data_IF_131425202506
#
_entry.id   IF_131425202506
#
_cell.length_a   1.000
_cell.length_b   1.000
_cell.length_c   1.000
_cell.angle_alpha   90.00
_cell.angle_beta   90.00
_cell.angle_gamma   90.00
#
_symmetry.space_group_name_H-M   'P 1'
#
loop_
_entity.id
_entity.type
_entity.pdbx_description
1 polymer ?
#
# COMPACT_ATOMS: atom_id res chain seq x y z
N UNK A 1 67.07 12.88 8.73
CA UNK A 1 66.05 13.57 7.98
C UNK A 1 64.94 11.86 7.76
N UNK A 2 64.48 11.09 8.06
CA UNK A 2 63.48 9.93 8.38
C UNK A 2 62.73 9.98 9.31
N UNK A 3 61.68 10.81 9.48
CA UNK A 3 60.32 10.66 10.41
C UNK A 3 59.18 10.94 10.07
N UNK A 4 59.18 11.83 8.84
CA UNK A 4 57.96 12.56 8.50
C UNK A 4 56.68 11.53 7.58
N UNK A 5 57.02 10.30 7.49
CA UNK A 5 56.65 9.21 6.78
C UNK A 5 55.25 8.41 7.44
N UNK A 6 56.09 8.61 8.36
CA UNK A 6 55.00 7.22 9.84
C UNK A 6 53.69 7.84 9.90
N UNK A 7 53.46 8.95 9.95
CA UNK A 7 52.36 9.84 10.05
C UNK A 7 51.21 9.69 9.19
N UNK A 8 51.24 9.61 7.86
CA UNK A 8 50.08 9.42 7.16
C UNK A 8 49.47 8.35 6.54
N UNK A 9 49.98 7.12 7.45
CA UNK A 9 48.93 5.71 7.01
C UNK A 9 48.67 5.79 8.23
N UNK A 10 48.11 6.18 9.19
CA UNK A 10 47.55 5.88 10.53
C UNK A 10 46.28 6.42 10.71
N UNK A 11 45.91 7.59 9.91
CA UNK A 11 44.90 8.43 9.96
C UNK A 11 43.80 7.50 8.34
N UNK A 12 44.23 7.20 7.17
CA UNK A 12 43.71 6.39 6.28
C UNK A 12 42.86 5.23 6.97
N UNK A 13 43.69 4.88 7.34
CA UNK A 13 43.30 3.50 8.65
C UNK A 13 42.26 3.78 9.45
N UNK A 14 42.30 4.99 9.57
CA UNK A 14 41.24 4.58 11.39
C UNK A 14 40.32 5.16 10.04
N UNK A 15 40.05 6.25 9.12
CA UNK A 15 38.96 6.39 7.96
C UNK A 15 37.80 5.38 7.17
N UNK A 16 38.67 4.09 7.42
CA UNK A 16 38.11 3.22 6.33
C UNK A 16 37.39 2.21 7.71
N UNK A 17 37.97 2.70 9.20
CA UNK A 17 37.16 1.74 9.95
C UNK A 17 35.84 1.85 10.20
N UNK A 18 36.03 3.41 10.49
CA UNK A 18 34.84 4.04 10.60
C UNK A 18 34.17 3.84 9.34
N UNK A 19 34.54 3.87 8.55
CA UNK A 19 33.39 3.79 6.94
C UNK A 19 32.43 2.70 7.03
N UNK A 20 33.61 1.82 7.14
CA UNK A 20 33.14 0.01 7.30
C UNK A 20 32.11 0.12 7.89
N UNK A 21 31.87 0.67 9.34
CA UNK A 21 30.87 0.87 10.80
C UNK A 21 29.54 1.17 10.23
N UNK A 22 29.75 2.25 9.78
CA UNK A 22 28.51 3.25 8.99
C UNK A 22 28.01 3.21 7.85
N UNK A 23 28.51 2.74 6.87
CA UNK A 23 28.03 2.26 5.58
C UNK A 23 26.96 1.41 6.21
N UNK A 24 27.01 0.25 6.36
CA UNK A 24 26.25 -0.39 6.68
C UNK A 24 25.09 -0.12 7.26
N UNK A 25 24.94 0.36 8.01
CA UNK A 25 23.80 1.35 8.58
C UNK A 25 22.96 2.24 7.92
N UNK A 26 23.87 3.24 7.59
CA UNK A 26 23.29 4.06 6.00
C UNK A 26 22.20 3.00 5.21
N UNK A 27 23.13 2.08 4.70
CA UNK A 27 22.18 0.99 3.69
C UNK A 27 21.01 0.72 4.42
N UNK A 28 21.09 0.62 5.58
CA UNK A 28 19.19 0.04 6.03
C UNK A 28 18.78 1.29 6.40
N UNK A 29 19.35 1.89 6.52
CA UNK A 29 18.58 3.47 6.07
C UNK A 29 17.95 3.86 5.36
N UNK A 30 18.32 3.84 4.55
CA UNK A 30 17.85 4.22 2.54
C UNK A 30 17.06 2.51 2.16
N UNK A 31 17.18 1.94 2.83
CA UNK A 31 16.11 0.54 2.20
C UNK A 31 14.82 1.01 2.79
N UNK A 32 14.88 1.72 4.03
CA UNK A 32 13.69 1.84 5.12
C UNK A 32 13.20 3.03 4.06
N UNK A 33 13.57 3.97 3.79
CA UNK A 33 13.08 5.40 3.16
C UNK A 33 13.12 4.85 1.93
N UNK A 34 13.29 3.94 0.99
CA UNK A 34 12.68 3.85 -0.09
C UNK A 34 11.34 2.68 -0.11
N UNK A 35 11.31 1.93 0.99
CA UNK A 35 9.87 1.29 1.19
C UNK A 35 8.91 1.99 1.49
N UNK A 36 8.82 3.07 2.22
CA UNK A 36 7.90 4.31 2.86
C UNK A 36 7.81 4.86 2.05
N UNK A 37 8.34 5.73 0.74
CA UNK A 37 8.48 6.46 -0.25
C UNK A 37 7.62 5.34 -1.09
N UNK A 38 7.95 4.08 -1.60
CA UNK A 38 7.06 3.11 -2.39
C UNK A 38 5.48 2.72 -1.97
N UNK A 39 5.57 2.74 -0.68
CA UNK A 39 4.29 2.34 -0.03
C UNK A 39 3.93 3.85 0.32
N UNK A 40 3.88 5.13 0.40
CA UNK A 40 2.72 6.33 0.06
C UNK A 40 2.78 6.45 -1.30
N UNK A 41 3.61 6.00 -2.34
CA UNK A 41 3.30 6.35 -3.88
C UNK A 41 2.01 5.21 -3.71
N UNK A 42 2.08 4.33 -3.61
CA UNK A 42 1.22 3.12 -3.95
C UNK A 42 -0.07 3.77 -3.03
N UNK A 43 -0.24 4.24 -1.53
CA UNK A 43 -1.63 4.76 -1.04
C UNK A 43 -2.62 5.94 -2.04
N UNK A 44 -1.38 6.39 -2.30
CA UNK A 44 -1.87 7.81 -3.09
C UNK A 44 -2.47 7.25 -4.73
N UNK A 45 -2.04 6.12 -5.16
CA UNK A 45 -2.40 5.43 -6.36
C UNK A 45 -3.90 4.92 -5.87
N UNK A 46 -3.70 4.38 -4.44
CA UNK A 46 -5.01 3.52 -4.06
C UNK A 46 -5.82 4.25 -3.87
N UNK A 47 -5.81 5.39 -3.26
CA UNK A 47 -7.16 6.68 -3.37
C UNK A 47 -7.94 6.80 -4.13
N UNK A 48 -6.80 6.92 -5.60
CA UNK A 48 -7.86 7.30 -6.40
C UNK A 48 -8.55 5.96 -6.89
N UNK A 49 -7.61 4.87 -7.57
CA UNK A 49 -8.01 3.89 -7.41
C UNK A 49 -9.54 3.32 -7.86
N UNK A 50 -9.32 3.09 -6.21
CA UNK A 50 -10.48 2.35 -5.58
C UNK A 50 -11.63 2.93 -5.26
N UNK A 51 -11.70 4.15 -5.26
CA UNK A 51 -13.42 4.92 -5.73
C UNK A 51 -13.68 4.31 -7.02
N UNK A 52 -12.99 4.87 -8.30
CA UNK A 52 -13.00 4.23 -9.14
C UNK A 52 -13.65 2.83 -9.28
N UNK A 53 -13.21 2.38 -9.00
CA UNK A 53 -13.73 0.51 -9.71
C UNK A 53 -15.09 0.53 -8.57
N UNK A 54 -14.58 0.76 -7.26
CA UNK A 54 -15.80 0.67 -6.42
C UNK A 54 -17.41 1.58 -7.22
N UNK A 55 -16.90 2.31 -7.39
CA UNK A 55 -18.14 3.06 -8.26
C UNK A 55 -18.58 2.63 -9.97
N UNK A 56 -17.79 2.26 -10.20
CA UNK A 56 -17.92 1.09 -11.51
C UNK A 56 -18.53 0.06 -11.21
N UNK A 57 -18.40 -0.82 -10.52
CA UNK A 57 -18.83 -2.23 -10.33
C UNK A 57 -20.46 -1.97 -9.46
N UNK A 58 -20.16 -0.65 -8.50
CA UNK A 58 -21.51 -0.97 -7.49
C UNK A 58 -22.52 -0.48 -8.15
N UNK A 59 -22.34 0.84 -8.80
CA UNK A 59 -23.32 1.13 -10.05
C UNK A 59 -23.40 0.39 -11.50
N UNK A 60 -23.21 -0.48 -11.84
CA UNK A 60 -23.36 -1.39 -12.79
C UNK A 60 -24.52 -3.11 -12.38
N UNK A 61 -25.08 -2.79 -11.53
CA UNK A 61 -25.47 -3.56 -10.58
C UNK A 61 -26.71 -3.40 -11.03
N UNK A 62 -27.45 -5.07 -11.60
CA UNK A 62 -28.90 -4.80 -12.21
C UNK A 62 -30.20 -4.83 -10.93
N UNK A 63 -31.38 -4.41 -10.95
CA UNK A 63 -31.98 -4.50 -9.64
C UNK A 63 -32.41 -5.59 -9.15
N UNK A 64 -32.36 -6.51 -9.95
CA UNK A 64 -32.80 -8.08 -9.42
C UNK A 64 -31.73 -9.04 -8.41
N UNK A 65 -31.69 -8.68 -7.46
CA UNK A 65 -31.62 -9.99 -6.51
C UNK A 65 -29.92 -10.31 -6.80
N UNK A 66 -29.10 -9.25 -6.68
CA UNK A 66 -27.19 -9.63 -6.94
C UNK A 66 -27.18 -9.85 -5.36
N UNK A 67 -26.34 -10.50 -5.20
CA UNK A 67 -25.91 -10.91 -3.69
C UNK A 67 -24.70 -9.79 -3.44
N UNK A 68 -25.03 -9.30 -2.36
CA UNK A 68 -23.90 -8.10 -1.61
C UNK A 68 -22.02 -8.73 -2.08
N UNK A 69 -22.42 -9.93 -1.48
CA UNK A 69 -21.20 -11.05 -1.75
C UNK A 69 -20.69 -10.94 -3.28
N UNK A 70 -21.27 -10.96 -4.31
CA UNK A 70 -20.35 -11.30 -5.12
C UNK A 70 -19.90 -9.94 -6.13
N UNK A 71 -20.42 -8.98 -5.61
CA UNK A 71 -20.14 -7.65 -5.47
C UNK A 71 -19.05 -7.12 -4.95
N UNK A 72 -18.53 -7.76 -3.74
CA UNK A 72 -17.53 -7.41 -3.26
C UNK A 72 -16.65 -8.35 -3.73
N UNK A 73 -16.32 -9.33 -4.30
CA UNK A 73 -15.57 -10.35 -4.83
C UNK A 73 -14.97 -9.58 -6.02
N UNK A 74 -15.83 -8.96 -7.16
CA UNK A 74 -15.79 -8.73 -8.19
C UNK A 74 -14.88 -7.39 -8.16
N UNK A 75 -15.26 -6.41 -6.97
CA UNK A 75 -14.36 -5.56 -6.90
C UNK A 75 -12.90 -5.67 -6.58
N UNK A 76 -13.24 -7.11 -5.25
CA UNK A 76 -11.81 -7.17 -4.48
C UNK A 76 -11.13 -7.69 -5.78
N UNK A 77 -11.46 -8.90 -6.57
CA UNK A 77 -10.73 -9.17 -7.82
C UNK A 77 -10.23 -8.17 -9.09
N UNK A 78 -10.85 -7.05 -9.07
CA UNK A 78 -10.21 -5.70 -10.00
C UNK A 78 -9.11 -5.04 -9.27
N UNK A 79 -8.98 -5.09 -8.07
CA UNK A 79 -8.36 -3.99 -7.37
C UNK A 79 -7.08 -4.84 -6.93
N UNK A 80 -7.12 -6.38 -6.98
CA UNK A 80 -6.41 -7.41 -6.72
C UNK A 80 -5.51 -7.00 -7.95
N UNK A 81 -6.27 -7.24 -9.31
CA UNK A 81 -5.34 -6.96 -10.64
C UNK A 81 -4.50 -5.71 -10.59
N UNK A 82 -4.80 -4.73 -10.22
CA UNK A 82 -4.23 -3.75 -10.21
C UNK A 82 -3.07 -3.33 -8.91
N UNK A 83 -2.74 -3.80 -8.20
CA UNK A 83 -2.07 -4.00 -7.00
C UNK A 83 -1.58 -5.19 -6.51
N UNK A 84 -1.55 -6.03 -7.28
CA UNK A 84 -1.46 -7.28 -6.55
C UNK A 84 0.48 -7.20 -6.72
N UNK A 85 0.96 -6.44 -7.07
CA UNK A 85 2.58 -6.71 -7.15
C UNK A 85 3.20 -6.49 -5.77
N UNK A 86 4.65 -7.05 -6.00
CA UNK A 86 5.90 -7.39 -4.87
C UNK A 86 5.36 -7.63 -3.21
N UNK A 87 4.21 -8.21 -3.22
CA UNK A 87 3.55 -9.14 -1.90
C UNK A 87 2.99 -7.89 -1.18
N UNK A 88 2.15 -6.55 -2.32
CA UNK A 88 1.03 -6.59 -1.93
C UNK A 88 -0.29 -7.35 -1.48
N UNK A 89 -1.36 -7.19 -0.88
CA UNK A 89 -3.01 -7.65 -1.10
C UNK A 89 -3.95 -6.39 -0.68
N UNK A 90 -4.71 -6.81 -1.34
CA UNK A 90 -6.19 -5.54 -1.21
C UNK A 90 -7.22 -7.15 -0.44
N UNK A 91 -7.47 -6.29 0.36
CA UNK A 91 -9.19 -6.71 1.13
C UNK A 91 -10.05 -5.80 1.04
N UNK A 92 -11.30 -6.14 0.38
CA UNK A 92 -12.42 -5.37 0.02
C UNK A 92 -14.10 -6.06 1.17
N UNK A 93 -14.18 -5.15 1.98
CA UNK A 93 -15.46 -5.15 2.75
C UNK A 93 -16.20 -4.43 2.65
N UNK A 94 -17.61 -4.93 2.48
CA UNK A 94 -18.83 -4.00 2.44
C UNK A 94 -20.04 -4.51 3.87
N UNK A 95 -20.30 -3.04 4.00
CA UNK A 95 -20.94 -2.93 5.70
C UNK A 95 -22.05 -2.21 4.91
N UNK A 96 -23.33 -2.90 5.05
CA UNK A 96 -24.50 -2.33 4.95
C UNK A 96 -24.69 -1.38 6.08
N UNK A 97 -24.99 0.03 6.04
CA UNK A 97 -25.16 1.02 6.57
C UNK A 97 -26.56 0.60 7.30
N UNK A 98 -27.21 -0.06 8.32
CA UNK A 98 -28.47 -0.56 8.68
C UNK A 98 -28.86 0.81 9.43
N UNK A 99 -29.32 1.75 8.89
CA UNK A 99 -29.86 3.26 8.76
C UNK A 99 -31.42 3.22 7.87
N UNK A 100 -32.49 2.82 8.65
CA UNK A 100 -33.47 2.80 8.48
C UNK A 100 -34.16 3.81 7.30
N UNK A 101 -33.33 5.12 7.41
CA UNK A 101 -33.42 6.16 6.14
C UNK A 101 -32.32 6.40 5.51
N UNK A 102 -31.85 5.68 5.15
CA UNK A 102 -30.47 6.04 4.31
C UNK A 102 -29.60 4.18 3.53
N UNK A 103 -30.22 4.14 2.39
CA UNK A 103 -29.75 3.05 2.13
C UNK A 103 -28.19 2.70 1.61
N UNK A 104 -27.17 3.43 2.30
CA UNK A 104 -26.10 3.84 1.63
C UNK A 104 -25.20 2.08 2.04
N UNK A 105 -24.91 1.74 1.32
CA UNK A 105 -23.48 0.92 0.93
C UNK A 105 -22.44 1.55 1.20
N UNK A 106 -21.62 0.95 2.30
CA UNK A 106 -20.05 1.36 2.76
C UNK A 106 -19.24 0.53 2.52
N UNK A 107 -18.10 0.78 1.08
CA UNK A 107 -17.24 -0.18 0.78
C UNK A 107 -16.18 0.17 1.45
N UNK A 108 -15.38 -0.54 2.43
CA UNK A 108 -14.23 -0.83 2.89
C UNK A 108 -13.31 -1.23 2.23
N UNK A 109 -12.28 -0.56 1.96
CA UNK A 109 -11.15 -1.23 0.87
C UNK A 109 -9.98 -1.10 1.52
N UNK A 110 -9.25 -1.97 1.71
CA UNK A 110 -7.81 -2.15 2.44
C UNK A 110 -6.47 -2.66 2.11
N UNK A 111 -5.63 -1.73 2.04
CA UNK A 111 -4.82 -2.24 1.16
C UNK A 111 -3.13 -2.81 2.27
N UNK A 112 -2.97 -3.96 1.86
CA UNK A 112 -1.36 -4.45 2.89
C UNK A 112 -0.32 -4.21 1.63
N UNK A 113 0.98 -4.03 2.53
CA UNK A 113 2.02 -3.64 1.96
C UNK A 113 3.03 -4.40 2.91
N UNK A 114 4.10 -5.25 2.03
CA UNK A 114 5.03 -5.98 3.10
C UNK A 114 6.30 -5.39 2.88
N UNK A 115 6.74 -4.62 2.68
CA UNK A 115 8.47 -4.22 2.74
C UNK A 115 9.47 -5.07 2.46
N UNK A 116 10.35 -4.56 1.55
CA UNK A 116 11.62 -5.21 1.16
C UNK A 116 12.63 -5.47 2.42
N UNK A 117 13.28 -6.46 2.36
CA UNK A 117 13.33 -7.64 2.00
C UNK A 117 11.98 -8.80 2.81
N UNK A 118 11.48 -8.21 3.63
CA UNK A 118 10.24 -8.82 4.42
C UNK A 118 9.50 -9.52 3.94
N UNK A 119 8.68 -9.08 2.22
CA UNK A 119 8.43 -9.87 1.23
C UNK A 119 8.90 -10.99 1.11
N UNK A 120 9.90 -10.97 0.58
CA UNK A 120 10.52 -12.12 0.42
C UNK A 120 10.92 -13.25 1.63
N UNK A 121 10.57 -12.88 2.68
CA UNK A 121 10.91 -13.88 4.17
C UNK A 121 9.26 -14.45 4.63
N UNK A 122 8.05 -13.94 3.55
CA UNK A 122 6.87 -14.78 4.11
C UNK A 122 6.83 -13.94 5.27
N UNK A 123 6.63 -12.73 5.34
CA UNK A 123 6.43 -12.09 6.91
C UNK A 123 5.25 -11.07 6.20
N UNK A 124 4.50 -11.36 6.85
CA UNK A 124 2.93 -10.75 6.99
C UNK A 124 3.43 -9.16 6.90
N UNK A 125 2.19 -8.73 6.04
CA UNK A 125 2.01 -7.13 5.72
C UNK A 125 2.08 -6.17 6.87
N UNK A 126 3.15 -5.81 7.10
CA UNK A 126 3.59 -4.11 8.02
C UNK A 126 2.78 -2.97 7.86
N UNK A 127 2.56 -2.66 6.65
CA UNK A 127 1.89 -1.50 6.45
C UNK A 127 0.05 -1.54 5.79
N UNK A 128 -0.79 -1.06 6.72
CA UNK A 128 -1.84 -0.93 5.42
C UNK A 128 -2.40 0.47 5.84
N UNK A 129 -3.48 0.19 4.35
CA UNK A 129 -3.94 1.84 4.55
C UNK A 129 -5.24 1.56 3.86
N UNK A 130 -6.54 2.07 4.64
CA UNK A 130 -7.58 2.31 4.27
C UNK A 130 -8.40 3.14 3.88
N UNK A 131 -9.44 2.70 3.13
CA UNK A 131 -10.60 3.73 1.99
C UNK A 131 -11.57 3.20 2.26
N UNK A 132 -12.62 4.12 2.82
CA UNK A 132 -13.70 3.90 2.97
C UNK A 132 -14.53 4.42 1.84
N UNK A 133 -15.39 4.12 1.20
CA UNK A 133 -16.35 4.69 0.01
C UNK A 133 -17.80 4.48 0.34
N UNK A 134 -18.69 5.41 0.48
CA UNK A 134 -19.99 5.41 0.38
C UNK A 134 -20.53 5.06 -0.74
N UNK A 135 -21.35 4.10 -1.07
CA UNK A 135 -22.23 4.25 -2.69
C UNK A 135 -23.79 4.49 -2.09
N UNK A 136 -24.34 5.35 -2.62
CA UNK A 136 -25.76 5.62 -2.85
C UNK A 136 -26.28 4.26 -4.22
N UNK A 137 -27.13 2.96 -3.83
CA UNK A 137 -27.55 2.14 -4.79
C UNK A 137 -28.55 3.04 -5.50
N UNK A 138 -29.23 4.48 -5.20
CA UNK A 138 -30.45 4.72 -6.17
C UNK A 138 -29.91 6.11 -6.71
N UNK A 139 -28.53 6.23 -6.76
CA UNK A 139 -28.14 7.71 -7.85
C UNK A 139 -26.99 6.99 -8.86
N UNK A 140 -27.90 6.49 -10.07
CA UNK A 140 -26.73 6.39 -11.15
C UNK A 140 -26.03 7.37 -11.56
N UNK A 141 -24.46 6.73 -10.68
CA UNK A 141 -22.79 7.64 -10.87
C UNK A 141 -22.98 9.04 -11.91
N UNK A 142 -23.43 10.20 -11.73
CA UNK A 142 -23.12 11.16 -12.96
C UNK A 142 -21.31 11.23 -12.78
N UNK A 143 -20.72 10.96 -13.77
CA UNK A 143 -19.43 11.11 -14.22
C UNK A 143 -19.45 12.95 -14.42
N UNK A 144 -19.06 13.30 -13.16
CA UNK A 144 -18.32 14.49 -13.49
C UNK A 144 -17.24 14.73 -13.69
#
# INVERSE_FOLDING_TARGET
MATASKLACGENGQMAVELAIVAPIILVVLVIVIDMLVFAGECARFDHVAPQRVLAHAASAPMDGYDAGVRVDTIQAALEKDFAKNGSSVEVSCADADMVLASMATYRCTFRFAPWPLSIAGAPALLEHECSIAVDPYTPGELL
#
